data_IF_681145686710
#
_entry.id   IF_681145686710
#
_cell.length_a   1.000
_cell.length_b   1.000
_cell.length_c   1.000
_cell.angle_alpha   90.00
_cell.angle_beta   90.00
_cell.angle_gamma   90.00
#
_symmetry.space_group_name_H-M   'P 1'
#
loop_
_entity.id
_entity.type
_entity.pdbx_description
1 polymer ?
#
# COMPACT_ATOMS: atom_id res chain seq x y z
N UNK A 1 7.99 1.73 31.81
CA UNK A 1 8.88 2.48 31.97
C UNK A 1 8.42 3.18 30.55
N UNK A 2 8.84 4.61 30.54
CA UNK A 2 8.87 5.71 29.09
C UNK A 2 9.76 6.48 29.08
N UNK A 3 10.01 7.07 27.99
CA UNK A 3 10.76 8.26 27.60
C UNK A 3 10.71 9.29 26.38
N UNK A 4 11.13 10.66 27.43
CA UNK A 4 10.44 11.68 26.26
C UNK A 4 11.69 12.42 25.33
N UNK A 5 11.81 12.46 24.17
CA UNK A 5 12.46 13.03 23.29
C UNK A 5 11.74 14.68 22.81
N UNK A 6 12.23 15.07 21.91
CA UNK A 6 12.64 16.37 21.56
C UNK A 6 10.67 16.55 20.94
N UNK A 7 10.38 15.79 20.16
CA UNK A 7 9.18 15.68 19.60
C UNK A 7 8.55 13.95 19.52
N UNK A 8 9.29 13.03 20.63
CA UNK A 8 8.08 12.21 20.28
C UNK A 8 8.34 11.53 22.32
N UNK A 9 7.22 10.50 22.11
CA UNK A 9 7.55 9.77 23.62
C UNK A 9 7.43 8.30 23.07
N UNK A 10 8.41 7.12 23.56
CA UNK A 10 8.27 6.30 23.91
C UNK A 10 7.94 6.04 24.96
N UNK A 11 6.64 4.88 25.06
CA UNK A 11 6.26 4.03 26.61
C UNK A 11 6.17 2.72 26.60
N UNK A 12 6.44 2.16 27.51
CA UNK A 12 6.16 0.68 27.50
C UNK A 12 5.48 0.06 28.94
N UNK A 13 4.96 -1.22 28.85
CA UNK A 13 4.29 -1.83 29.92
C UNK A 13 4.07 -3.26 29.93
N UNK A 14 4.45 -3.89 31.03
CA UNK A 14 4.39 -5.40 31.25
C UNK A 14 5.58 -5.89 30.01
N UNK A 15 6.56 -5.57 29.73
CA UNK A 15 7.98 -5.86 28.98
C UNK A 15 8.72 -6.79 29.25
N UNK A 16 8.92 -7.58 28.65
CA UNK A 16 10.18 -8.69 28.92
C UNK A 16 11.30 -8.42 29.72
N UNK A 17 11.46 -7.36 29.64
CA UNK A 17 12.65 -7.04 30.21
C UNK A 17 12.83 -5.32 29.69
N UNK A 18 13.83 -4.56 30.53
CA UNK A 18 14.10 -3.13 30.52
C UNK A 18 15.22 -2.20 29.40
N UNK A 19 15.22 -3.59 28.30
CA UNK A 19 15.64 -3.02 27.22
C UNK A 19 15.44 -2.67 25.72
N UNK A 20 13.28 -3.02 26.05
CA UNK A 20 12.58 -2.46 25.30
C UNK A 20 12.17 -0.77 25.12
N UNK A 21 12.59 0.05 25.90
CA UNK A 21 12.62 1.68 25.67
C UNK A 21 13.88 2.19 24.89
N UNK A 22 15.09 1.83 25.44
CA UNK A 22 16.19 2.08 24.83
C UNK A 22 16.07 1.89 23.29
N UNK A 23 15.98 0.73 23.33
CA UNK A 23 15.22 -0.08 21.56
C UNK A 23 14.58 0.75 20.62
N UNK A 24 13.81 0.81 21.26
CA UNK A 24 12.52 1.91 20.27
C UNK A 24 13.14 3.22 20.55
N UNK A 25 13.66 4.12 21.08
CA UNK A 25 13.99 5.26 21.43
C UNK A 25 15.23 5.15 20.61
N UNK A 26 16.30 4.43 20.12
CA UNK A 26 17.50 4.47 19.44
C UNK A 26 16.61 4.11 18.26
N UNK A 27 15.48 3.31 17.48
CA UNK A 27 15.55 2.64 16.15
C UNK A 27 14.69 4.12 15.99
N UNK A 28 13.85 5.16 16.34
CA UNK A 28 13.15 6.33 15.97
C UNK A 28 14.33 7.09 15.61
N UNK A 29 15.61 6.67 16.59
CA UNK A 29 16.36 8.09 15.95
C UNK A 29 17.35 8.08 15.04
N UNK A 30 17.72 6.65 15.33
CA UNK A 30 18.51 6.18 13.98
C UNK A 30 18.21 5.92 12.24
N UNK A 31 16.39 5.72 12.20
CA UNK A 31 15.81 5.90 11.32
C UNK A 31 14.94 7.04 10.82
N UNK A 32 15.51 8.06 11.27
CA UNK A 32 15.09 9.39 10.60
C UNK A 32 14.62 10.58 9.26
N UNK A 33 15.64 9.01 8.24
CA UNK A 33 15.28 9.26 6.95
C UNK A 33 14.24 9.09 6.26
N UNK A 34 13.25 8.03 6.96
CA UNK A 34 11.83 7.33 6.51
C UNK A 34 11.16 7.81 6.97
N UNK A 35 9.86 7.62 6.12
CA UNK A 35 8.76 8.23 6.33
C UNK A 35 8.39 7.99 7.49
N UNK A 36 7.17 8.59 8.12
CA UNK A 36 7.01 8.40 9.84
C UNK A 36 6.55 7.00 10.19
N UNK A 37 5.31 6.46 9.39
CA UNK A 37 5.29 5.17 9.37
C UNK A 37 5.67 3.87 9.14
N UNK A 38 6.92 4.23 8.46
CA UNK A 38 8.20 3.13 7.91
C UNK A 38 8.82 3.15 9.42
N UNK A 39 9.48 4.01 10.17
CA UNK A 39 10.18 4.64 10.94
C UNK A 39 9.34 4.22 12.28
N UNK A 40 8.05 4.15 12.22
CA UNK A 40 7.27 3.78 13.74
C UNK A 40 7.78 1.93 13.49
N UNK A 41 7.19 1.32 11.86
CA UNK A 41 7.64 -0.21 12.27
C UNK A 41 8.87 -0.03 12.68
N UNK A 42 9.90 0.30 12.48
CA UNK A 42 11.05 -0.25 12.67
C UNK A 42 11.43 0.03 14.59
N UNK A 43 10.42 1.05 14.70
CA UNK A 43 10.04 0.83 16.25
C UNK A 43 9.38 -0.36 17.08
N UNK A 44 8.29 -0.26 16.09
CA UNK A 44 8.02 -1.68 17.14
C UNK A 44 9.04 -3.42 16.45
N UNK A 45 9.25 -3.22 15.47
CA UNK A 45 10.56 -4.21 15.18
C UNK A 45 11.60 -4.57 16.35
N UNK A 46 12.22 -3.31 17.23
CA UNK A 46 13.07 -3.05 17.78
C UNK A 46 12.73 -3.54 19.10
N UNK A 47 11.24 -2.99 19.64
CA UNK A 47 10.99 -3.33 20.96
C UNK A 47 10.39 -5.26 20.85
N UNK A 48 10.24 -5.82 19.58
CA UNK A 48 10.31 -7.39 19.84
C UNK A 48 11.52 -7.96 19.86
N UNK A 49 12.19 -7.06 18.80
CA UNK A 49 13.87 -7.89 18.48
C UNK A 49 14.86 -7.78 20.42
N UNK A 50 14.24 -7.61 21.16
CA UNK A 50 14.38 -7.68 22.49
C UNK A 50 14.21 -8.05 23.91
N UNK A 51 12.68 -8.69 23.09
CA UNK A 51 11.67 -9.37 23.71
C UNK A 51 10.32 -9.15 23.75
N UNK A 52 10.09 -7.47 23.79
CA UNK A 52 8.86 -6.81 23.52
C UNK A 52 7.80 -7.28 24.81
N UNK A 53 6.76 -7.51 24.74
CA UNK A 53 5.50 -7.85 25.61
C UNK A 53 6.06 -9.40 26.59
N UNK A 54 6.22 -9.18 27.80
CA UNK A 54 6.03 -10.78 28.47
C UNK A 54 4.85 -11.53 28.03
N UNK A 55 3.62 -11.11 27.95
CA UNK A 55 3.10 -11.87 27.53
C UNK A 55 2.93 -12.40 26.20
N UNK A 56 3.78 -12.49 24.98
CA UNK A 56 3.74 -12.93 23.84
C UNK A 56 3.28 -11.57 22.93
N UNK A 57 3.03 -12.19 22.09
CA UNK A 57 2.06 -11.36 20.92
C UNK A 57 0.63 -11.55 20.43
N UNK A 58 -0.02 -10.71 20.31
CA UNK A 58 -1.38 -10.88 19.56
C UNK A 58 -1.49 -9.67 18.54
N UNK A 59 -1.96 -8.14 18.96
CA UNK A 59 -2.20 -7.11 17.91
C UNK A 59 -1.87 -5.51 18.14
N UNK A 60 -1.39 -5.20 16.61
CA UNK A 60 -0.53 -4.08 16.57
C UNK A 60 -1.87 -3.01 15.62
N UNK A 61 -1.18 -1.55 16.08
CA UNK A 61 -2.22 -1.16 15.37
C UNK A 61 -1.25 0.43 15.18
N UNK A 62 -1.40 1.30 13.65
CA UNK A 62 -0.39 2.32 13.05
C UNK A 62 -1.48 3.51 12.87
N UNK A 63 -1.44 4.32 13.22
CA UNK A 63 -2.05 5.64 13.29
C UNK A 63 -0.91 6.81 12.72
N UNK A 64 -1.48 7.67 11.38
CA UNK A 64 -0.63 8.87 11.13
C UNK A 64 -1.66 9.62 10.82
N UNK A 65 -1.84 10.76 11.25
CA UNK A 65 -2.46 12.14 11.41
C UNK A 65 -1.81 13.24 10.58
N UNK A 66 -2.73 14.22 9.56
CA UNK A 66 -1.93 15.48 8.68
C UNK A 66 -1.24 15.99 9.72
N UNK A 67 -0.52 17.17 9.17
CA UNK A 67 -0.27 18.28 10.04
C UNK A 67 -1.68 18.48 10.72
N UNK A 68 -2.24 19.69 9.29
CA UNK A 68 -3.44 20.41 9.34
C UNK A 68 -4.67 19.66 9.66
N UNK A 69 -5.48 19.66 10.27
CA UNK A 69 -7.14 19.61 10.32
C UNK A 69 -7.74 20.06 9.19
N UNK A 70 -8.63 18.90 8.08
CA UNK A 70 -9.21 19.33 7.17
C UNK A 70 -10.84 19.43 7.65
N UNK A 71 -11.25 20.29 6.68
CA UNK A 71 -12.63 19.73 6.95
C UNK A 71 -13.63 18.90 6.74
N UNK A 72 -13.12 17.71 6.55
CA UNK A 72 -13.35 16.38 6.06
C UNK A 72 -12.27 15.28 6.83
N UNK A 73 -12.70 14.79 8.44
CA UNK A 73 -12.25 14.27 9.09
C UNK A 73 -12.08 12.82 8.78
N UNK A 74 -12.21 12.67 7.33
CA UNK A 74 -11.92 11.29 6.90
C UNK A 74 -10.45 11.34 6.14
N UNK A 75 -10.07 12.61 6.08
CA UNK A 75 -9.09 12.78 5.51
C UNK A 75 -7.61 13.12 5.84
N UNK A 76 -8.14 13.58 7.36
CA UNK A 76 -7.03 14.03 9.02
C UNK A 76 -6.00 12.61 8.89
N UNK A 77 -6.62 11.35 8.67
CA UNK A 77 -6.33 9.99 8.87
C UNK A 77 -5.57 9.90 7.86
N UNK A 78 -4.29 9.65 7.54
CA UNK A 78 -3.86 9.46 6.54
C UNK A 78 -3.10 8.02 6.60
N UNK A 79 -2.65 7.56 7.15
CA UNK A 79 -2.52 6.07 7.55
C UNK A 79 -3.61 5.55 8.98
N UNK A 80 -4.51 4.65 8.80
CA UNK A 80 -5.25 4.26 9.97
C UNK A 80 -5.37 2.53 9.61
N UNK A 81 -4.11 1.35 10.33
CA UNK A 81 -3.90 -0.09 9.99
C UNK A 81 -4.13 -0.65 11.37
N UNK A 82 -4.82 -1.74 11.44
CA UNK A 82 -5.17 -2.53 12.89
C UNK A 82 -4.90 -4.02 12.64
N UNK A 83 -4.39 -4.62 13.19
CA UNK A 83 -3.90 -6.22 13.61
C UNK A 83 -4.73 -6.48 15.04
N UNK A 84 -6.11 -7.22 15.03
CA UNK A 84 -6.56 -6.75 15.92
C UNK A 84 -6.30 -8.27 16.58
N UNK A 85 -6.11 -9.46 16.25
CA UNK A 85 -5.49 -11.24 15.81
C UNK A 85 -4.00 -11.44 15.04
N UNK A 86 -3.20 -12.05 15.76
CA UNK A 86 -1.88 -12.52 14.80
C UNK A 86 -0.89 -13.20 15.62
N UNK A 87 -0.30 -14.07 14.92
CA UNK A 87 0.96 -14.54 16.01
C UNK A 87 2.13 -13.71 15.59
N UNK A 88 2.08 -12.77 14.66
CA UNK A 88 2.91 -12.05 13.92
C UNK A 88 2.67 -10.20 13.60
N UNK A 89 1.69 -9.51 15.04
CA UNK A 89 1.13 -8.63 14.61
C UNK A 89 1.89 -7.55 13.89
N UNK A 90 3.38 -7.42 14.48
CA UNK A 90 4.57 -6.33 13.61
C UNK A 90 4.30 -6.74 11.65
N UNK A 91 4.68 -7.75 11.99
CA UNK A 91 4.84 -8.50 10.50
C UNK A 91 4.03 -8.31 9.56
N UNK A 92 2.63 -8.47 10.13
CA UNK A 92 0.84 -8.13 9.90
C UNK A 92 1.24 -6.55 9.24
N UNK A 93 1.23 -5.73 9.96
CA UNK A 93 0.74 -4.34 10.11
C UNK A 93 2.04 -3.65 8.83
N UNK A 94 2.95 -4.34 8.92
CA UNK A 94 3.92 -3.80 8.20
C UNK A 94 3.94 -4.09 6.77
N UNK A 95 3.04 -5.69 6.58
CA UNK A 95 2.55 -5.97 4.71
C UNK A 95 1.34 -4.99 5.05
N UNK A 96 0.18 -4.86 5.85
CA UNK A 96 -0.80 -4.03 4.93
C UNK A 96 -0.28 -2.64 4.93
N UNK A 97 0.99 -1.96 5.77
CA UNK A 97 2.07 -0.65 5.50
C UNK A 97 1.75 -0.37 3.85
N UNK A 98 2.84 -1.71 3.37
CA UNK A 98 3.05 -1.83 2.16
C UNK A 98 1.86 -2.31 1.09
N UNK A 99 0.60 -2.85 1.38
CA UNK A 99 -0.45 -2.78 0.96
C UNK A 99 -0.78 -1.42 0.90
N UNK A 100 -0.63 -0.51 1.80
CA UNK A 100 -1.52 0.85 1.74
C UNK A 100 -0.54 1.93 0.85
N UNK A 101 0.66 1.83 0.54
CA UNK A 101 1.82 1.86 -0.37
C UNK A 101 1.35 2.15 -1.58
N UNK A 102 1.27 1.19 -2.19
CA UNK A 102 1.08 0.52 -3.40
C UNK A 102 -0.68 1.00 -3.62
N UNK A 103 -1.81 1.33 -2.74
CA UNK A 103 -2.77 2.08 -2.82
C UNK A 103 -2.69 3.31 -3.61
N UNK A 104 -1.88 3.80 -2.68
CA UNK A 104 -1.09 5.22 -2.86
C UNK A 104 -0.52 5.64 -4.17
N UNK A 105 0.45 4.72 -4.75
CA UNK A 105 0.50 4.58 -5.88
C UNK A 105 -0.40 4.53 -7.28
N UNK A 106 -1.65 3.64 -6.76
CA UNK A 106 -2.70 3.49 -7.84
C UNK A 106 -2.93 4.69 -7.42
N UNK A 107 -3.92 5.63 -6.81
CA UNK A 107 -4.86 6.93 -6.58
C UNK A 107 -3.84 7.88 -7.59
N UNK A 108 -2.45 7.78 -7.28
CA UNK A 108 -2.03 8.85 -8.35
C UNK A 108 -1.51 8.56 -9.47
N UNK A 109 -1.73 7.63 -9.55
CA UNK A 109 -1.67 6.84 -11.33
C UNK A 109 -3.28 7.26 -12.03
N UNK A 110 -4.31 6.89 -11.30
CA UNK A 110 -5.16 7.95 -11.45
C UNK A 110 -5.73 9.44 -11.85
N UNK A 111 -5.22 9.48 -10.74
CA UNK A 111 -5.17 10.97 -10.61
C UNK A 111 -4.06 11.96 -12.01
N UNK A 112 -2.77 11.56 -12.59
CA UNK A 112 -2.52 11.72 -13.78
C UNK A 112 -3.14 11.31 -14.48
N UNK A 113 -3.88 9.96 -14.99
CA UNK A 113 -4.87 9.97 -16.04
C UNK A 113 -6.20 10.96 -16.14
N UNK A 114 -6.58 11.66 -15.52
CA UNK A 114 -7.14 12.60 -14.86
C UNK A 114 -6.81 14.08 -15.78
N UNK A 115 -5.30 14.34 -15.20
CA UNK A 115 -4.26 15.20 -15.61
C UNK A 115 -4.01 15.05 -16.78
N UNK A 116 -4.44 14.04 -17.71
CA UNK A 116 -3.68 13.62 -19.07
C UNK A 116 -1.92 13.38 -18.95
N UNK A 117 -1.77 13.30 -18.08
CA UNK A 117 -0.11 12.67 -17.53
C UNK A 117 0.27 11.27 -17.48
N UNK A 118 0.13 10.36 -18.83
CA UNK A 118 0.00 9.34 -19.10
C UNK A 118 1.36 8.62 -18.55
N UNK A 119 2.54 9.33 -18.57
CA UNK A 119 4.03 9.16 -18.34
C UNK A 119 4.01 8.92 -16.90
N UNK A 120 3.64 9.65 -16.19
CA UNK A 120 3.28 9.87 -14.62
C UNK A 120 2.43 8.47 -14.20
N UNK A 121 1.05 8.74 -14.75
CA UNK A 121 0.40 7.33 -14.34
C UNK A 121 0.95 5.96 -14.65
N UNK A 122 2.44 5.57 -15.83
CA UNK A 122 2.41 4.66 -16.15
C UNK A 122 4.11 4.22 -14.98
N UNK A 123 4.24 5.41 -14.39
CA UNK A 123 5.43 5.40 -13.28
C UNK A 123 4.79 5.32 -12.21
N UNK A 124 3.87 5.35 -11.43
CA UNK A 124 2.58 5.16 -10.47
C UNK A 124 2.24 3.95 -10.64
N UNK A 125 1.87 3.44 -11.35
CA UNK A 125 0.83 1.98 -11.38
C UNK A 125 2.30 1.13 -11.64
N UNK A 126 3.30 1.43 -12.15
CA UNK A 126 4.67 0.34 -11.97
C UNK A 126 5.31 0.54 -10.44
N UNK A 127 5.08 1.66 -9.67
CA UNK A 127 5.52 1.41 -7.99
C UNK A 127 4.43 0.28 -7.90
N UNK A 128 3.09 0.51 -7.23
CA UNK A 128 1.89 -0.19 -6.87
C UNK A 128 1.98 -1.34 -7.61
N UNK A 129 2.64 -1.85 -8.63
CA UNK A 129 2.88 -3.27 -9.05
C UNK A 129 3.95 -3.76 -8.34
N UNK A 130 4.74 -2.93 -8.24
CA UNK A 130 6.35 -3.00 -7.60
C UNK A 130 6.55 -3.47 -6.04
N UNK A 131 5.32 -2.89 -5.46
CA UNK A 131 5.31 -2.72 -3.91
C UNK A 131 3.97 -3.60 -3.52
N UNK A 132 2.93 -4.48 -4.59
CA UNK A 132 1.83 -5.53 -4.31
C UNK A 132 2.35 -6.39 -5.15
N UNK A 133 3.18 -7.28 -6.07
CA UNK A 133 2.88 -7.58 -7.27
C UNK A 133 2.30 -8.67 -7.00
N UNK A 134 1.86 -9.53 -5.95
CA UNK A 134 0.90 -10.50 -5.85
C UNK A 134 -0.62 -10.02 -6.27
N UNK A 135 -0.97 -9.03 -6.08
CA UNK A 135 -2.50 -8.19 -6.14
C UNK A 135 -2.34 -8.42 -7.70
N UNK A 136 -3.78 -8.80 -8.13
CA UNK A 136 -3.50 -8.69 -9.70
C UNK A 136 -4.24 -7.92 -10.26
N UNK A 137 -4.72 -6.91 -9.43
CA UNK A 137 -5.57 -5.15 -9.48
C UNK A 137 -4.11 -4.12 -10.26
N UNK A 138 -3.51 -4.40 -9.65
CA UNK A 138 -2.58 -3.31 -9.95
C UNK A 138 -1.75 -3.40 -11.03
N UNK A 139 -1.72 -4.56 -11.58
CA UNK A 139 -1.14 -4.98 -13.06
C UNK A 139 -2.39 -5.10 -14.19
N UNK A 140 -3.89 -5.07 -13.85
CA UNK A 140 -4.94 -5.12 -14.41
C UNK A 140 -4.87 -3.54 -15.09
N UNK A 141 -5.26 -2.39 -13.47
CA UNK A 141 -5.30 -1.16 -14.41
C UNK A 141 -4.18 -0.60 -14.85
N UNK A 142 -2.77 -0.84 -14.67
CA UNK A 142 -1.98 -0.29 -15.75
C UNK A 142 -1.77 -0.82 -16.98
N UNK A 143 -2.24 -1.83 -17.50
CA UNK A 143 -2.81 -2.51 -18.44
C UNK A 143 -3.79 -1.80 -19.15
N UNK A 144 -4.76 -1.37 -18.43
CA UNK A 144 -5.84 -0.40 -18.96
C UNK A 144 -5.49 1.11 -19.42
N UNK A 145 -4.98 1.50 -18.51
CA UNK A 145 -3.91 2.73 -18.73
C UNK A 145 -3.06 2.27 -20.22
N UNK A 146 -1.89 1.64 -20.38
CA UNK A 146 -1.73 1.17 -21.54
C UNK A 146 -2.44 1.39 -22.79
N UNK A 147 -3.31 0.25 -22.46
CA UNK A 147 -4.66 0.10 -23.51
C UNK A 147 -5.29 1.37 -24.55
N UNK A 148 -5.59 2.11 -23.20
CA UNK A 148 -6.15 3.75 -23.41
C UNK A 148 -5.08 4.39 -24.34
N UNK A 149 -3.75 4.28 -23.89
CA UNK A 149 -2.94 5.39 -24.50
C UNK A 149 -2.06 4.38 -25.96
N UNK A 150 -3.13 3.46 -26.19
CA UNK A 150 -2.84 2.68 -27.63
C UNK A 150 -1.45 1.81 -27.69
N UNK A 151 -0.83 1.38 -26.68
CA UNK A 151 0.43 0.48 -26.34
C UNK A 151 -0.50 -0.89 -25.99
N UNK A 152 -0.86 -0.99 -26.86
CA UNK A 152 -2.11 -2.42 -27.02
C UNK A 152 -1.04 -3.91 -26.62
N UNK A 153 -0.18 -3.77 -27.51
CA UNK A 153 0.58 -5.07 -27.62
C UNK A 153 1.42 -5.26 -25.47
N UNK A 154 1.85 -3.89 -25.32
CA UNK A 154 2.30 -4.18 -24.12
C UNK A 154 1.57 -4.53 -22.93
N UNK A 155 0.22 -4.07 -23.07
CA UNK A 155 -0.95 -4.06 -22.38
C UNK A 155 -1.68 -5.74 -22.28
N UNK A 156 -1.84 -6.47 -23.66
CA UNK A 156 -1.77 -7.61 -23.50
C UNK A 156 -1.12 -8.68 -23.45
N UNK A 157 -0.28 -8.14 -23.01
CA UNK A 157 1.18 -9.62 -22.48
C UNK A 157 1.21 -9.47 -21.03
N UNK A 158 0.14 -8.33 -20.30
CA UNK A 158 -0.37 -7.97 -19.20
C UNK A 158 -1.65 -8.77 -18.55
N UNK A 159 -2.74 -8.36 -19.65
CA UNK A 159 -3.89 -9.11 -19.74
C UNK A 159 -4.02 -10.49 -19.73
N UNK A 160 -2.97 -10.94 -20.41
CA UNK A 160 -3.15 -12.61 -20.58
C UNK A 160 -2.32 -13.50 -19.48
N UNK A 161 -1.56 -12.24 -18.49
CA UNK A 161 -0.96 -13.05 -17.22
C UNK A 161 -1.93 -12.73 -16.23
N UNK A 162 -2.42 -11.70 -16.20
CA UNK A 162 -3.91 -11.65 -14.93
C UNK A 162 -5.16 -12.53 -15.64
N UNK A 163 -5.37 -12.55 -16.43
CA UNK A 163 -6.50 -13.82 -16.88
C UNK A 163 -6.24 -14.91 -16.36
N UNK A 164 -4.88 -15.24 -17.01
CA UNK A 164 -4.81 -16.51 -16.17
C UNK A 164 -4.35 -16.90 -15.20
N UNK A 165 -4.29 -15.93 -14.13
CA UNK A 165 -4.11 -16.24 -12.72
C UNK A 165 -5.77 -15.71 -12.19
N UNK A 166 -5.98 -15.26 -12.61
CA UNK A 166 -8.39 -14.97 -11.71
C UNK A 166 -8.94 -14.51 -13.62
N UNK A 167 -9.41 -15.21 -14.14
CA UNK A 167 -10.42 -15.11 -14.82
C UNK A 167 -11.94 -14.13 -14.65
N UNK A 168 -11.74 -13.80 -14.05
CA UNK A 168 -13.24 -12.72 -13.54
C UNK A 168 -12.45 -11.30 -14.11
N UNK A 169 -10.96 -11.06 -13.85
CA UNK A 169 -10.55 -9.90 -15.05
C UNK A 169 -10.89 -9.82 -16.20
N UNK A 170 -10.88 -10.91 -16.91
CA UNK A 170 -11.43 -10.33 -17.64
C UNK A 170 -13.13 -10.76 -18.29
N UNK A 171 -13.83 -11.02 -17.19
CA UNK A 171 -14.92 -10.40 -17.03
C UNK A 171 -14.95 -9.13 -17.23
N UNK A 172 -14.59 -8.48 -16.18
CA UNK A 172 -14.88 -7.54 -15.35
C UNK A 172 -14.29 -6.43 -16.72
N UNK A 173 -13.18 -6.65 -18.05
CA UNK A 173 -12.94 -5.78 -19.05
C UNK A 173 -13.97 -5.70 -20.10
N UNK A 174 -14.98 -6.46 -19.97
CA UNK A 174 -15.88 -6.12 -20.69
C UNK A 174 -17.23 -5.67 -19.97
N UNK A 175 -16.77 -5.05 -19.06
CA UNK A 175 -17.90 -3.91 -18.26
C UNK A 175 -17.70 -2.74 -18.22
N UNK A 176 -16.24 -2.23 -18.57
CA UNK A 176 -15.68 -1.11 -18.70
C UNK A 176 -16.16 0.13 -19.45
N UNK A 177 -16.64 -0.75 -21.03
CA UNK A 177 -16.80 0.35 -21.98
C UNK A 177 -18.04 0.94 -21.69
N UNK A 178 -18.99 0.08 -20.78
CA UNK A 178 -20.35 1.46 -20.35
C UNK A 178 -20.29 1.76 -19.32
N UNK A 179 -19.18 1.97 -18.81
CA UNK A 179 -18.43 3.17 -17.90
C UNK A 179 -17.91 4.27 -18.57
N UNK A 180 -17.62 3.91 -19.32
CA UNK A 180 -15.96 4.65 -20.14
C UNK A 180 -15.06 4.97 -19.98
N UNK A 181 -14.20 3.99 -19.48
CA UNK A 181 -13.34 3.34 -18.48
C UNK A 181 -12.32 3.37 -19.38
N UNK A 182 -12.68 2.67 -20.69
CA UNK A 182 -12.28 1.62 -21.77
C UNK A 182 -12.57 2.54 -23.19
N UNK A 183 -12.15 3.35 -23.94
CA UNK A 183 -12.38 3.43 -25.02
C UNK A 183 -13.01 2.76 -25.99
N UNK A 184 -12.71 1.48 -26.33
CA UNK A 184 -12.76 0.71 -27.32
C UNK A 184 -14.22 0.04 -26.90
N UNK A 185 -14.90 -0.59 -27.93
CA UNK A 185 -16.18 -1.17 -27.70
C UNK A 185 -15.88 -2.50 -27.33
N UNK A 186 -16.89 -3.65 -27.34
CA UNK A 186 -17.13 -4.71 -26.65
C UNK A 186 -16.68 -5.52 -27.89
N UNK A 187 -16.74 -5.17 -28.94
CA UNK A 187 -16.86 -5.77 -30.24
C UNK A 187 -14.96 -5.87 -30.37
N UNK A 188 -14.73 -4.50 -30.09
CA UNK A 188 -13.08 -4.19 -30.05
C UNK A 188 -12.68 -4.92 -29.39
N UNK A 189 -13.08 -5.36 -28.07
CA UNK A 189 -12.18 -5.94 -27.14
C UNK A 189 -12.27 -7.63 -27.66
N UNK A 190 -13.52 -8.31 -28.02
CA UNK A 190 -13.69 -9.25 -28.73
C UNK A 190 -12.73 -10.10 -29.67
N UNK A 191 -12.05 -8.90 -30.78
CA UNK A 191 -11.38 -8.82 -31.93
C UNK A 191 -9.99 -8.73 -30.81
N UNK A 192 -9.55 -8.01 -30.56
CA UNK A 192 -8.10 -7.73 -29.33
C UNK A 192 -8.19 -9.07 -29.15
N UNK A 193 -8.77 -9.55 -27.97
CA UNK A 193 -8.54 -10.47 -27.28
C UNK A 193 -8.67 -12.19 -28.36
N UNK A 194 -9.40 -12.22 -29.00
CA UNK A 194 -8.67 -12.92 -29.91
C UNK A 194 -7.69 -13.42 -30.95
N UNK A 195 -6.70 -12.22 -31.37
CA UNK A 195 -5.73 -12.24 -32.25
C UNK A 195 -4.80 -12.04 -30.95
#
# INVERSE_FOLDING_TARGET
GHYIGENFSVQANMMLNDKVIPSMKKAFLENSNLPLAERIIKVFEAAESVGGDIRGKQSAALIVVGKEKTENIWQDKKIDLRVDDSEDPIKEIKRLLKVHRAYEHMNEGDLAIEENDMDKALIEYGKAQSLFPENNEMSFWKAIALLNNGKKEEAKKIFDVVFKQNPNWKKLIYRLPKSGIISMTVKELDFYFKN
#
